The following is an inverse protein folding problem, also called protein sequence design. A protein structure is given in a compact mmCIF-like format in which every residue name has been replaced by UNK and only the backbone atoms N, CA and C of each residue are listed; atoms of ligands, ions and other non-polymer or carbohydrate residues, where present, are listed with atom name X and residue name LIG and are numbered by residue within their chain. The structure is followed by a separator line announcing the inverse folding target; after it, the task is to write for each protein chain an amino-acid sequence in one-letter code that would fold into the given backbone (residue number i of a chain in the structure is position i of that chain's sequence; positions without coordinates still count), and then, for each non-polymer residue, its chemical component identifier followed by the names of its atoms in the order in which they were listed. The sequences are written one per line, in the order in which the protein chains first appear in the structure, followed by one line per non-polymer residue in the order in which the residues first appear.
data_IF_331063844700
#
_entry.id   IF_331063844700
#
_cell.length_a   1.000
_cell.length_b   1.000
_cell.length_c   1.000
_cell.angle_alpha   90.00
_cell.angle_beta   90.00
_cell.angle_gamma   90.00
#
_symmetry.space_group_name_H-M   'P 1'
#
loop_
_entity.id
_entity.type
_entity.pdbx_description
1 polymer ?
#
# COMPACT_ATOMS: atom_id res chain seq x y z
N UNK A 1 -7.19 -21.90 4.18
CA UNK A 1 -6.49 -20.82 3.23
C UNK A 1 -6.77 -19.58 3.73
N UNK A 2 -5.55 -18.90 3.41
CA UNK A 2 -5.45 -17.28 4.05
C UNK A 2 -6.34 -16.35 3.83
N UNK A 3 -6.62 -16.20 2.38
CA UNK A 3 -7.75 -15.55 1.80
C UNK A 3 -9.16 -16.03 1.38
N UNK A 4 -10.09 -15.83 1.88
CA UNK A 4 -11.34 -16.49 1.07
C UNK A 4 -11.74 -15.21 -0.15
N UNK A 5 -12.36 -15.97 -1.47
CA UNK A 5 -12.99 -15.33 -2.52
C UNK A 5 -13.69 -13.71 -1.79
N UNK A 6 -14.31 -14.02 -0.97
CA UNK A 6 -14.88 -12.53 -0.77
C UNK A 6 -14.27 -11.58 0.00
N UNK A 7 -12.99 -11.99 0.30
CA UNK A 7 -11.36 -11.15 0.78
C UNK A 7 -10.69 -10.54 -0.60
N UNK A 8 -10.43 -11.24 -1.16
CA UNK A 8 -10.16 -11.23 -2.80
C UNK A 8 -11.00 -10.04 -3.91
N UNK A 9 -12.34 -10.08 -3.54
CA UNK A 9 -13.26 -9.48 -4.29
C UNK A 9 -13.32 -8.01 -3.71
N UNK A 10 -13.09 -8.03 -1.96
CA UNK A 10 -13.10 -7.27 -1.30
C UNK A 10 -11.71 -5.99 -1.64
N UNK A 11 -10.38 -7.10 -1.81
CA UNK A 11 -8.93 -5.98 -1.95
C UNK A 11 -9.44 -5.20 -3.41
N UNK A 12 -9.70 -6.18 -4.32
CA UNK A 12 -9.92 -5.77 -5.83
C UNK A 12 -11.07 -4.71 -5.82
N UNK A 13 -12.04 -4.66 -5.34
CA UNK A 13 -13.11 -3.44 -5.39
C UNK A 13 -12.54 -2.37 -4.44
N UNK A 14 -12.28 -2.37 -3.24
CA UNK A 14 -12.23 -1.18 -2.52
C UNK A 14 -11.02 -0.79 -2.02
N UNK A 15 -9.80 -1.65 -1.86
CA UNK A 15 -8.64 -1.47 -1.90
C UNK A 15 -7.64 -1.13 -2.84
N UNK A 16 -8.15 -1.24 -3.92
CA UNK A 16 -7.22 -1.35 -5.03
C UNK A 16 -8.12 -0.34 -6.64
N UNK A 17 -9.74 -0.86 -6.22
CA UNK A 17 -11.15 0.47 -7.14
C UNK A 17 -10.22 1.88 -6.42
N UNK A 18 -10.53 2.22 -5.31
CA UNK A 18 -11.16 3.30 -4.71
C UNK A 18 -9.60 4.29 -5.01
N UNK A 19 -8.72 3.95 -4.49
CA UNK A 19 -7.42 4.90 -4.67
C UNK A 19 -6.75 4.81 -5.82
N UNK A 20 -6.93 3.46 -6.79
CA UNK A 20 -6.59 3.62 -7.99
C UNK A 20 -7.51 4.93 -9.10
N UNK A 21 -8.77 4.89 -8.32
CA UNK A 21 -9.48 6.11 -9.31
C UNK A 21 -9.19 7.22 -8.64
N UNK A 22 -8.84 7.36 -7.59
CA UNK A 22 -7.95 8.25 -6.69
C UNK A 22 -6.88 9.21 -7.61
N UNK A 23 -5.65 8.58 -7.55
CA UNK A 23 -4.85 8.40 -8.29
C UNK A 23 -5.02 9.12 -9.51
N UNK A 24 -5.59 8.29 -10.35
CA UNK A 24 -6.36 8.72 -12.09
C UNK A 24 -6.56 10.34 -12.06
N UNK A 25 -7.30 10.72 -10.81
CA UNK A 25 -7.39 11.93 -10.55
C UNK A 25 -6.56 12.95 -10.10
N UNK A 26 -5.32 12.64 -9.93
CA UNK A 26 -4.09 13.32 -9.27
C UNK A 26 -3.87 14.17 -10.50
N UNK A 27 -3.59 15.50 -9.89
CA UNK A 27 -3.16 16.79 -10.65
C UNK A 27 -1.52 16.56 -11.28
N UNK A 28 -1.50 17.03 -12.48
CA UNK A 28 -0.11 17.23 -12.72
C UNK A 28 1.27 17.33 -12.24
N UNK A 29 2.11 16.72 -12.42
CA UNK A 29 3.12 16.70 -10.98
C UNK A 29 3.91 18.19 -11.84
N UNK A 30 4.38 18.94 -11.03
CA UNK A 30 5.46 19.97 -11.12
C UNK A 30 6.19 19.83 -12.75
N UNK A 31 6.40 20.47 -13.17
CA UNK A 31 7.67 20.41 -14.28
C UNK A 31 7.52 19.10 -15.57
N UNK A 32 6.33 18.55 -15.28
CA UNK A 32 5.98 17.32 -16.14
C UNK A 32 6.42 17.76 -17.43
N UNK A 33 6.05 19.29 -17.98
CA UNK A 33 5.88 20.25 -19.83
C UNK A 33 7.71 20.09 -19.52
N UNK A 34 8.18 20.16 -19.07
CA UNK A 34 9.72 19.78 -19.07
C UNK A 34 11.09 18.88 -19.43
N UNK A 35 9.75 17.77 -18.72
CA UNK A 35 10.83 16.50 -19.37
C UNK A 35 10.52 16.26 -21.23
N UNK A 36 11.11 15.47 -21.78
CA UNK A 36 11.47 14.91 -22.89
C UNK A 36 10.28 13.90 -22.90
N UNK A 37 9.43 13.69 -24.40
CA UNK A 37 8.11 13.29 -24.37
C UNK A 37 8.77 11.43 -23.80
N UNK A 38 8.01 10.91 -23.60
CA UNK A 38 8.17 9.26 -23.43
C UNK A 38 8.64 8.75 -25.03
N UNK A 39 9.92 7.92 -25.27
CA UNK A 39 9.48 6.54 -26.23
C UNK A 39 8.42 5.87 -26.74
N UNK A 40 7.41 5.72 -27.70
CA UNK A 40 6.36 4.93 -27.61
C UNK A 40 6.85 3.70 -27.22
N UNK A 41 7.85 3.14 -27.46
CA UNK A 41 7.95 1.61 -27.39
C UNK A 41 9.06 1.32 -26.21
N UNK A 42 9.07 2.44 -25.13
CA UNK A 42 9.10 2.60 -23.66
C UNK A 42 8.51 1.36 -22.87
N UNK A 43 9.22 0.38 -22.54
CA UNK A 43 8.63 -0.40 -21.41
C UNK A 43 8.24 0.11 -19.92
N UNK A 44 6.74 0.10 -19.82
CA UNK A 44 6.42 0.01 -18.78
C UNK A 44 7.21 -0.07 -17.31
N UNK A 45 7.85 -1.14 -17.23
CA UNK A 45 8.92 -1.12 -16.37
C UNK A 45 10.46 -0.40 -16.59
N UNK A 46 10.18 -0.10 -17.09
CA UNK A 46 11.53 1.29 -17.06
C UNK A 46 11.89 2.04 -16.08
N UNK A 47 12.67 2.73 -15.68
CA UNK A 47 13.47 3.64 -14.70
C UNK A 47 13.04 3.39 -13.55
N UNK A 48 13.21 1.39 -13.20
CA UNK A 48 13.94 0.75 -12.21
C UNK A 48 12.00 0.58 -11.28
N UNK A 49 10.67 0.99 -11.95
CA UNK A 49 9.88 0.76 -11.78
C UNK A 49 9.17 -0.66 -11.60
N UNK A 50 9.77 -1.68 -12.08
CA UNK A 50 9.48 -3.04 -11.82
C UNK A 50 10.31 -3.58 -10.68
N UNK A 51 11.08 -2.91 -10.28
CA UNK A 51 12.02 -3.16 -8.95
C UNK A 51 11.30 -2.58 -8.12
N UNK A 52 10.57 -1.30 -7.78
CA UNK A 52 10.09 -1.04 -7.02
C UNK A 52 8.17 -2.28 -6.82
N UNK A 53 7.96 -2.40 -7.95
CA UNK A 53 6.51 -3.64 -7.69
C UNK A 53 7.18 -4.31 -6.95
N UNK A 54 8.56 -5.35 -7.62
CA UNK A 54 8.68 -6.38 -7.06
C UNK A 54 9.05 -6.39 -5.46
N UNK A 55 9.57 -5.33 -5.13
CA UNK A 55 10.69 -4.89 -3.32
C UNK A 55 8.94 -4.61 -3.07
N UNK A 56 8.01 -3.70 -2.92
CA UNK A 56 6.72 -3.26 -2.45
C UNK A 56 5.69 -4.76 -2.15
N UNK A 57 5.69 -5.39 -3.61
CA UNK A 57 4.48 -6.59 -3.45
C UNK A 57 5.31 -7.62 -2.86
N UNK A 58 6.66 -7.58 -2.82
CA UNK A 58 7.53 -8.75 -2.66
C UNK A 58 7.25 -8.80 -0.77
N UNK A 59 7.61 -7.55 -0.46
CA UNK A 59 7.80 -7.65 0.94
C UNK A 59 6.44 -7.16 1.66
N UNK A 60 5.55 -7.12 1.41
CA UNK A 60 3.79 -7.28 1.92
C UNK A 60 3.33 -9.04 1.64
N UNK A 61 4.42 -9.07 0.80
CA UNK A 61 3.51 -11.00 0.97
C UNK A 61 4.30 -11.84 1.79
N UNK A 62 5.43 -11.79 2.22
CA UNK A 62 6.40 -11.67 2.80
C UNK A 62 5.89 -11.56 4.45
N UNK A 63 5.26 -10.20 4.74
CA UNK A 63 4.65 -9.91 5.74
C UNK A 63 3.59 -10.73 6.36
N UNK A 64 2.90 -10.96 4.99
CA UNK A 64 1.35 -11.30 5.38
C UNK A 64 1.23 -13.15 5.64
N UNK A 65 2.67 -14.13 4.73
CA UNK A 65 3.12 -15.24 4.95
C UNK A 65 3.62 -15.18 6.43
N UNK A 66 4.62 -14.23 6.63
CA UNK A 66 5.25 -14.69 7.84
C UNK A 66 4.53 -14.42 8.98
N UNK A 67 3.12 -13.33 8.67
CA UNK A 67 2.43 -13.35 10.07
C UNK A 67 1.29 -14.41 9.75
N UNK A 68 1.06 -15.07 9.16
CA UNK A 68 -0.33 -15.98 8.57
C UNK A 68 0.91 -17.45 9.60
N UNK A 69 1.96 -17.41 9.48
CA UNK A 69 3.23 -18.55 9.89
C UNK A 69 3.25 -18.49 11.48
N UNK A 70 3.79 -17.34 12.25
CA UNK A 70 3.42 -16.95 13.23
C UNK A 70 2.10 -17.11 13.69
N UNK A 71 1.33 -16.35 13.58
CA UNK A 71 -0.31 -16.56 13.95
C UNK A 71 -0.59 -17.93 14.34
N UNK A 72 -0.32 -18.97 12.96
CA UNK A 72 -1.09 -20.35 12.94
C UNK A 72 0.19 -21.00 14.33
N UNK A 73 1.03 -20.85 14.26
CA UNK A 73 2.02 -21.49 15.06
C UNK A 73 1.72 -21.09 16.56
N UNK A 74 1.38 -20.11 16.63
CA UNK A 74 0.74 -19.67 18.06
C UNK A 74 -0.47 -20.20 19.16
N UNK A 75 -0.99 -20.78 17.72
CA UNK A 75 -2.75 -21.13 18.01
C UNK A 75 -4.18 -19.94 18.08
N UNK A 76 -3.30 -18.52 17.06
CA UNK A 76 -3.87 -17.64 17.18
C UNK A 76 -5.59 -18.10 16.11
N UNK A 77 -6.27 -18.05 16.85
CA UNK A 77 -7.76 -18.14 15.82
C UNK A 77 -8.21 -16.52 15.05
N UNK A 78 -7.91 -15.71 15.19
CA UNK A 78 -7.67 -14.11 14.39
C UNK A 78 -6.54 -14.21 13.10
N UNK A 79 -5.75 -15.24 12.68
CA UNK A 79 -5.16 -15.05 12.06
C UNK A 79 -5.31 -14.26 10.25
N UNK A 80 -6.70 -15.49 10.30
CA UNK A 80 -7.43 -15.29 8.64
C UNK A 80 -7.69 -13.58 8.91
N UNK A 81 -8.27 -13.18 9.20
CA UNK A 81 -8.30 -11.62 9.75
C UNK A 81 -7.53 -10.62 10.13
N UNK A 82 -6.31 -10.91 10.60
CA UNK A 82 -4.88 -10.36 10.77
C UNK A 82 -4.51 -10.33 9.56
N UNK A 83 -4.32 -11.66 8.57
CA UNK A 83 -3.60 -10.98 7.27
C UNK A 83 -4.69 -10.69 6.31
N UNK A 84 -5.51 -10.53 6.66
CA UNK A 84 -6.17 -9.45 5.65
C UNK A 84 -6.39 -8.30 5.87
N UNK A 85 -6.49 -7.49 7.78
CA UNK A 85 -6.35 -6.42 7.75
C UNK A 85 -4.85 -5.63 7.11
N UNK A 86 -3.28 -7.12 7.22
CA UNK A 86 -1.97 -6.32 6.97
C UNK A 86 -2.35 -6.36 5.43
N UNK A 87 -3.31 -7.06 4.45
CA UNK A 87 -2.81 -6.79 3.28
C UNK A 87 -3.55 -5.21 3.09
N UNK A 88 -4.62 -5.29 2.99
CA UNK A 88 -5.78 -3.85 2.94
C UNK A 88 -4.55 -3.28 3.31
N UNK A 89 -4.65 -2.81 4.55
CA UNK A 89 -3.45 -1.62 5.15
C UNK A 89 -2.14 -1.42 4.26
N UNK A 90 -1.64 -2.27 3.76
CA UNK A 90 -0.45 -3.04 3.25
C UNK A 90 -0.42 -2.30 1.49
N UNK A 91 -1.35 -2.58 1.01
CA UNK A 91 -2.03 -1.30 -0.22
C UNK A 91 -1.89 0.08 -0.41
N UNK A 92 -2.72 -0.06 1.18
CA UNK A 92 -3.13 1.46 1.30
C UNK A 92 -1.59 2.33 1.46
N UNK A 93 -0.49 2.07 2.46
CA UNK A 93 0.48 1.88 2.87
C UNK A 93 1.70 2.34 1.45
N UNK A 94 1.89 1.12 0.76
CA UNK A 94 2.13 1.22 -0.82
C UNK A 94 1.33 2.31 -1.62
N UNK A 95 0.12 2.46 -1.62
CA UNK A 95 -0.26 3.38 -2.46
C UNK A 95 0.18 5.14 -2.18
N UNK A 96 0.50 5.13 -0.98
CA UNK A 96 0.72 6.55 -0.24
C UNK A 96 2.21 6.44 -0.58
N UNK A 97 2.34 5.34 -0.35
CA UNK A 97 4.28 5.69 -0.82
C UNK A 97 5.04 5.80 -2.02
N UNK A 98 3.71 5.47 -3.20
CA UNK A 98 4.25 5.26 -4.80
C UNK A 98 3.84 6.74 -5.05
N UNK A 99 2.46 7.32 -4.61
CA UNK A 99 2.02 8.38 -5.21
C UNK A 99 2.72 9.64 -5.39
N UNK A 100 4.16 9.43 -5.37
CA UNK A 100 4.82 10.28 -5.83
C UNK A 100 6.59 10.07 -6.14
N UNK A 101 6.89 10.21 -7.52
CA UNK A 101 8.46 9.70 -7.57
C UNK A 101 9.65 10.69 -7.34
N UNK A 102 9.11 12.01 -7.10
CA UNK A 102 10.13 13.11 -7.32
C UNK A 102 9.92 13.85 -6.18
N UNK A 103 9.06 13.97 -5.41
CA UNK A 103 8.61 15.06 -3.94
C UNK A 103 8.41 14.00 -2.89
N UNK A 104 8.67 14.61 -1.65
CA UNK A 104 8.92 14.15 -0.36
C UNK A 104 6.63 14.07 -0.58
N UNK A 105 6.57 13.53 0.33
CA UNK A 105 4.66 13.45 1.11
C UNK A 105 4.77 14.85 1.97
N UNK A 106 6.10 14.79 2.79
CA UNK A 106 6.27 16.44 3.34
C UNK A 106 6.31 17.90 2.54
N UNK A 107 6.78 17.74 1.30
CA UNK A 107 6.37 18.72 0.64
C UNK A 107 5.84 19.06 -0.49
N UNK A 108 5.14 17.56 -0.83
CA UNK A 108 3.22 18.25 -1.44
C UNK A 108 2.89 18.62 -0.58
N UNK A 109 2.57 18.02 0.09
CA UNK A 109 1.23 17.97 1.51
C UNK A 109 0.14 16.66 1.14
N UNK A 110 0.25 16.17 2.46
CA UNK A 110 -1.50 15.30 2.24
C UNK A 110 -2.39 15.92 1.97
N UNK A 111 -2.47 17.05 2.36
CA UNK A 111 -4.19 18.01 1.39
C UNK A 111 -3.95 17.97 -0.01
N UNK A 112 -2.84 17.82 -1.04
CA UNK A 112 -2.77 17.98 -2.44
C UNK A 112 -3.44 17.53 -2.97
N UNK A 113 -3.83 15.72 -2.69
CA UNK A 113 -4.78 15.07 -3.11
C UNK A 113 -6.08 14.80 -2.39
N UNK A 114 -7.22 16.08 -2.14
CA UNK A 114 -7.95 15.09 -1.27
C UNK A 114 -8.56 14.28 -1.78
N UNK A 115 -9.47 13.71 -2.96
CA UNK A 115 -9.76 12.19 -3.47
C UNK A 115 -8.88 11.03 -2.98
N UNK A 116 -7.74 11.33 -3.12
CA UNK A 116 -7.08 10.35 -2.91
C UNK A 116 -6.72 10.04 -0.72
N UNK A 117 -7.29 11.27 -0.56
CA UNK A 117 -7.10 10.93 1.52
C UNK A 117 -8.56 10.59 1.11
N UNK A 118 -9.68 11.27 0.65
CA UNK A 118 -10.58 10.91 1.40
C UNK A 118 -10.79 8.92 0.88
N UNK A 119 -10.56 8.97 -0.37
CA UNK A 119 -10.34 6.86 -0.60
C UNK A 119 -9.71 6.43 0.73
N UNK A 120 -8.58 6.67 0.97
CA UNK A 120 -7.80 5.48 2.04
C UNK A 120 -8.35 6.15 3.29
N UNK A 121 -9.23 7.13 3.64
CA UNK A 121 -9.67 6.95 4.85
C UNK A 121 -11.37 6.14 4.75
N UNK A 122 -11.74 6.57 3.75
CA UNK A 122 -13.39 5.79 3.41
C UNK A 122 -12.82 4.41 3.80
N UNK A 123 -11.53 3.66 2.58
CA UNK A 123 -11.33 2.10 2.47
C UNK A 123 -10.47 2.19 4.48
N UNK A 124 -10.23 2.91 4.91
CA UNK A 124 -9.95 2.35 6.00
C UNK A 124 -10.77 1.88 7.43
N UNK A 125 -11.87 2.80 6.89
CA UNK A 125 -13.53 2.82 7.80
C UNK A 125 -14.00 1.89 7.35
N UNK A 126 -14.09 1.59 5.95
CA UNK A 126 -14.58 0.41 5.52
C UNK A 126 -14.13 -1.22 5.91
N UNK A 127 -12.79 -0.89 6.04
CA UNK A 127 -12.02 -2.31 6.67
C UNK A 127 -12.20 -2.44 7.81
N UNK A 128 -12.59 -1.30 9.01
CA UNK A 128 -12.96 -1.39 10.00
C UNK A 128 -14.04 -1.76 10.51
N UNK A 129 -15.05 -1.84 9.31
CA UNK A 129 -16.39 -1.97 9.56
C UNK A 129 -16.48 -3.48 9.21
N UNK A 130 -15.99 -4.24 8.44
CA UNK A 130 -15.86 -5.77 8.27
C UNK A 130 -15.09 -6.61 9.23
N UNK A 131 -14.85 -5.73 10.44
CA UNK A 131 -13.91 -6.30 11.90
C UNK A 131 -14.53 -6.26 12.76
N UNK A 132 -15.49 -5.21 13.14
CA UNK A 132 -16.02 -4.59 14.19
C UNK A 132 -17.59 -4.55 14.24
N UNK A 133 -18.49 -4.64 12.86
CA UNK A 133 -19.58 -4.59 13.01
C UNK A 133 -20.28 -6.32 12.70
N UNK A 134 -20.93 -6.50 13.47
CA UNK A 134 -21.22 -7.78 13.99
C UNK A 134 -22.27 -8.66 13.11
N UNK A 135 -22.93 -7.79 12.32
CA UNK A 135 -23.71 -8.04 10.55
C UNK A 135 -23.03 -8.46 9.50
N UNK A 136 -21.71 -8.10 9.35
CA UNK A 136 -20.61 -7.89 8.16
C UNK A 136 -19.80 -9.21 9.03
N UNK A 137 -19.46 -9.62 10.12
CA UNK A 137 -18.32 -10.63 10.44
C UNK A 137 -18.92 -12.42 9.64
N UNK A 138 -20.11 -12.25 9.73
CA UNK A 138 -20.39 -13.62 8.95
C UNK A 138 -20.06 -13.36 7.61
N UNK A 139 -20.72 -12.50 6.48
CA UNK A 139 -20.34 -12.15 5.47
C UNK A 139 -19.08 -12.81 4.95
N UNK A 140 -18.19 -11.74 5.66
CA UNK A 140 -16.11 -11.37 5.11
C UNK A 140 -15.71 -12.59 5.86
N UNK A 141 -16.60 -13.52 7.18
CA UNK A 141 -15.63 -14.42 7.82
C UNK A 141 -14.51 -13.74 8.51
N UNK A 142 -14.67 -12.87 9.00
CA UNK A 142 -13.58 -11.95 9.87
C UNK A 142 -14.35 -12.33 11.13
N UNK A 143 -13.21 -11.86 12.37
CA UNK A 143 -13.36 -12.13 13.71
C UNK A 143 -13.10 -10.22 14.26
N UNK A 144 -13.66 -9.94 15.14
CA UNK A 144 -13.49 -8.64 15.91
C UNK A 144 -11.97 -9.01 16.91
N UNK A 145 -10.85 -8.28 16.58
CA UNK A 145 -8.88 -8.22 16.35
C UNK A 145 -9.30 -7.70 18.20
N UNK A 146 -8.42 -7.77 18.76
CA UNK A 146 -7.93 -7.26 19.95
C UNK A 146 -6.94 -6.01 19.42
N UNK A 147 -6.89 -5.38 20.11
CA UNK A 147 -6.41 -3.74 20.29
C UNK A 147 -4.79 -3.98 20.19
N UNK A 148 -4.39 -5.15 20.46
CA UNK A 148 -3.04 -5.44 19.98
C UNK A 148 -2.17 -5.96 18.95
N UNK A 149 -3.72 -6.81 18.64
CA UNK A 149 -3.34 -7.60 17.23
C UNK A 149 -3.54 -6.49 16.08
N UNK A 150 -4.52 -5.39 16.21
CA UNK A 150 -4.71 -4.36 15.41
C UNK A 150 -3.54 -3.58 15.17
N UNK A 151 -2.80 -3.10 16.38
CA UNK A 151 -1.79 -2.37 16.46
C UNK A 151 -0.83 -3.08 16.00
N UNK A 152 -0.57 -4.48 15.71
CA UNK A 152 0.31 -5.48 14.96
C UNK A 152 0.48 -5.30 13.80
N UNK A 153 -0.96 -5.11 13.28
CA UNK A 153 -1.09 -5.44 11.48
C UNK A 153 -0.97 -3.50 11.24
N UNK A 154 -1.49 -2.52 11.76
CA UNK A 154 -0.72 -1.28 11.18
C UNK A 154 0.90 -1.37 11.44
N UNK A 155 1.22 -1.46 12.25
CA UNK A 155 2.84 -1.41 12.72
C UNK A 155 3.74 -2.24 11.50
N UNK A 156 3.08 -3.21 11.01
CA UNK A 156 3.46 -4.06 9.94
C UNK A 156 3.08 -3.32 8.34
N UNK A 157 1.91 -2.91 8.20
CA UNK A 157 1.73 -1.68 7.06
C UNK A 157 2.22 -0.72 6.92
N UNK A 158 2.90 0.14 8.62
CA UNK A 158 3.84 1.17 8.37
C UNK A 158 5.18 0.50 8.06
N UNK A 159 5.40 -0.55 8.16
CA UNK A 159 7.38 -1.06 7.98
C UNK A 159 6.52 -1.36 5.95
N UNK A 160 5.72 -1.52 5.47
CA UNK A 160 5.91 -1.66 4.15
C UNK A 160 6.18 0.05 3.75
N UNK A 161 5.39 1.06 4.10
CA UNK A 161 5.39 2.25 3.88
C UNK A 161 6.87 2.92 4.17
N UNK A 162 7.22 2.43 5.09
CA UNK A 162 8.67 3.17 5.36
C UNK A 162 9.32 2.60 4.71
N UNK A 163 9.60 1.18 4.60
CA UNK A 163 10.41 0.17 3.29
C UNK A 163 10.43 1.19 2.17
N UNK A 164 9.65 1.35 1.17
CA UNK A 164 9.08 1.38 0.09
C UNK A 164 9.82 3.20 -0.13
N UNK A 165 9.96 3.72 0.66
CA UNK A 165 9.98 5.63 1.48
C UNK A 165 11.86 5.32 1.45
N UNK A 166 11.90 4.64 2.17
CA UNK A 166 14.01 4.41 2.08
C UNK A 166 14.65 4.07 1.34
N UNK A 167 13.22 3.17 0.40
CA UNK A 167 14.27 2.24 -0.96
C UNK A 167 14.59 3.83 -2.06
N UNK A 168 13.22 4.33 -1.95
CA UNK A 168 13.03 5.58 -2.72
C UNK A 168 14.35 6.79 -3.00
N UNK A 169 14.40 6.93 -1.39
CA UNK A 169 15.42 8.14 -0.99
C UNK A 169 16.96 7.87 -1.20
N UNK A 170 17.07 6.26 -1.02
CA UNK A 170 18.53 5.68 -1.53
C UNK A 170 18.77 5.74 -2.65
N UNK A 171 17.84 5.50 -3.40
CA UNK A 171 17.94 5.50 -4.98
C UNK A 171 18.03 7.03 -5.75
N UNK A 172 16.95 8.04 -5.25
CA UNK A 172 17.59 9.71 -5.54
C UNK A 172 18.88 10.00 -5.18
N UNK A 173 19.31 9.69 -3.73
CA UNK A 173 20.82 9.65 -3.79
C UNK A 173 21.77 9.18 -4.73
N UNK A 174 21.55 8.28 -5.31
CA UNK A 174 22.59 7.56 -5.97
C UNK A 174 22.12 8.37 -7.32
N UNK A 175 21.32 8.26 -7.86
CA UNK A 175 20.91 9.31 -8.76
C UNK A 175 21.76 10.78 -9.31
N UNK A 176 21.71 11.45 -7.80
CA UNK A 176 22.81 12.50 -7.45
C UNK A 176 23.66 12.39 -7.33
N UNK A 177 24.40 11.52 -6.97
CA UNK A 177 26.11 11.37 -6.99
C UNK A 177 26.47 10.70 -8.68
N UNK A 178 25.77 10.02 -9.20
CA UNK A 178 26.66 9.87 -10.22
C UNK A 178 25.91 10.94 -11.33
N UNK A 179 25.28 11.98 -11.10
CA UNK A 179 25.44 13.11 -12.29
C UNK A 179 25.86 14.51 -11.79
N UNK A 180 26.69 14.13 -10.93
CA UNK A 180 28.00 15.11 -10.38
C UNK A 180 29.11 14.83 -12.14
N UNK A 181 29.42 15.79 -12.62
CA UNK A 181 30.55 16.33 -13.54
C UNK A 181 31.51 15.94 -13.03
N UNK A 182 32.24 15.69 -13.11
CA UNK A 182 33.96 15.70 -13.05
C UNK A 182 34.65 16.84 -12.71
#
# INVERSE_FOLDING_TARGET
MPLLPIHILWVNLVTDGLPGLALAAEPAERGIMRRPPRVPQESLFAHGLGWQILLGGGLLAALCLGLQHWAIGTGDTHWQTMVFTVLTLGQMALVLAIRSDTDSLFTVGLMSNKPLLGAVLLTFALQMATIYVPWLNPIFKTQPLAAWELGLCVALAALVFVAVKLEKAWRRQRMRAGARPA
#
